data_IF_848082677278
#
_entry.id   IF_848082677278
#
_cell.length_a   1.000
_cell.length_b   1.000
_cell.length_c   1.000
_cell.angle_alpha   90.00
_cell.angle_beta   90.00
_cell.angle_gamma   90.00
#
_symmetry.space_group_name_H-M   'P 1'
#
loop_
_entity.id
_entity.type
_entity.pdbx_description
1 polymer ?
#
# COMPACT_ATOMS: atom_id res chain seq x y z
N UNK A 1 -22.77 -0.68 8.06
CA UNK A 1 -22.16 0.62 9.08
C UNK A 1 -20.58 0.77 9.32
N UNK A 2 -19.93 -0.63 9.33
CA UNK A 2 -18.68 -1.00 9.76
C UNK A 2 -17.93 0.13 9.39
N UNK A 3 -17.84 0.29 7.72
CA UNK A 3 -16.54 0.99 7.26
C UNK A 3 -16.19 2.31 8.21
N UNK A 4 -17.06 3.29 8.74
CA UNK A 4 -17.03 4.81 9.64
C UNK A 4 -16.03 3.94 11.07
N UNK A 5 -16.23 2.77 11.35
CA UNK A 5 -15.58 2.60 12.69
C UNK A 5 -14.21 2.05 12.29
N UNK A 6 -14.31 1.55 11.03
CA UNK A 6 -13.04 0.31 10.78
C UNK A 6 -11.95 1.70 10.65
N UNK A 7 -12.17 2.48 9.86
CA UNK A 7 -11.33 4.01 9.48
C UNK A 7 -10.81 4.56 10.25
N UNK A 8 -11.60 4.45 11.48
CA UNK A 8 -11.62 5.34 12.44
C UNK A 8 -10.55 4.26 13.24
N UNK A 9 -10.13 3.16 13.75
CA UNK A 9 -9.51 2.38 13.82
C UNK A 9 -8.30 2.04 12.88
N UNK A 10 -8.32 2.17 11.74
CA UNK A 10 -6.90 2.38 10.72
C UNK A 10 -6.13 3.63 10.92
N UNK A 11 -7.16 4.33 11.19
CA UNK A 11 -6.49 5.86 11.24
C UNK A 11 -5.59 6.39 12.64
N UNK A 12 -5.84 4.97 14.01
CA UNK A 12 -5.46 5.36 14.97
C UNK A 12 -4.07 4.70 15.39
N UNK A 13 -4.05 3.65 13.67
CA UNK A 13 -2.71 2.70 13.61
C UNK A 13 -1.76 2.93 12.78
N UNK A 14 -2.45 3.96 11.86
CA UNK A 14 -1.39 5.27 10.99
C UNK A 14 -0.52 5.56 12.34
N UNK A 15 0.82 6.20 10.88
CA UNK A 15 1.26 7.21 11.52
C UNK A 15 1.20 8.49 12.08
N UNK A 16 0.95 8.95 13.73
CA UNK A 16 0.41 10.15 13.69
C UNK A 16 0.65 11.44 13.00
N UNK A 17 1.53 11.68 12.11
CA UNK A 17 1.73 12.63 11.34
C UNK A 17 0.83 12.45 10.11
N UNK A 18 0.60 11.33 9.92
CA UNK A 18 -0.18 11.21 8.60
C UNK A 18 -2.11 11.31 8.80
N UNK A 19 -2.05 11.17 9.70
CA UNK A 19 -3.74 10.83 10.71
C UNK A 19 -4.91 12.56 10.14
N UNK A 20 -4.52 13.53 9.74
CA UNK A 20 -4.77 14.36 9.77
C UNK A 20 -4.67 14.66 8.11
N UNK A 21 -4.42 13.67 7.20
CA UNK A 21 -4.11 13.58 6.09
C UNK A 21 -4.99 12.58 5.40
N UNK A 22 -5.56 12.06 6.16
CA UNK A 22 -6.71 11.24 5.38
C UNK A 22 -8.24 11.83 5.78
N UNK A 23 -9.45 10.83 4.74
CA UNK A 23 -10.20 11.62 4.47
C UNK A 23 -11.37 12.49 5.76
N UNK A 24 -11.37 13.45 5.68
CA UNK A 24 -12.44 14.13 6.86
C UNK A 24 -13.95 13.14 6.90
N UNK A 25 -13.73 12.04 7.19
CA UNK A 25 -15.16 11.22 6.86
C UNK A 25 -16.47 11.43 8.21
N UNK A 26 -16.10 12.06 9.24
CA UNK A 26 -16.90 11.73 10.32
C UNK A 26 -18.00 13.48 10.21
N UNK A 27 -16.67 14.44 9.57
CA UNK A 27 -17.93 15.87 9.24
C UNK A 27 -18.71 15.57 7.92
N UNK A 28 -17.66 14.69 6.61
CA UNK A 28 -18.75 14.78 5.54
C UNK A 28 -20.09 14.08 5.82
N UNK A 29 -20.08 12.96 6.51
CA UNK A 29 -20.95 12.22 7.11
C UNK A 29 -22.17 13.03 7.83
N UNK A 30 -21.77 13.75 8.69
CA UNK A 30 -22.59 15.07 9.76
C UNK A 30 -23.18 15.59 8.66
N UNK A 31 -23.01 16.39 7.65
CA UNK A 31 -23.27 17.42 6.69
C UNK A 31 -24.53 16.60 6.04
N UNK A 32 -24.32 14.89 5.45
CA UNK A 32 -25.07 14.60 4.97
C UNK A 32 -25.99 14.12 6.05
N UNK A 33 -26.23 13.91 7.55
CA UNK A 33 -27.17 13.92 8.13
C UNK A 33 -28.36 15.08 7.97
N UNK A 34 -27.97 15.69 7.45
CA UNK A 34 -28.46 17.44 7.84
C UNK A 34 -29.98 17.23 6.39
N UNK A 35 -29.68 16.23 5.41
CA UNK A 35 -30.77 15.95 4.37
C UNK A 35 -32.03 15.32 5.10
N UNK A 36 -32.99 15.85 4.97
CA UNK A 36 -34.59 15.50 4.94
C UNK A 36 -34.04 13.68 4.37
N UNK A 37 -34.45 13.10 5.42
CA UNK A 37 -34.84 11.64 5.19
C UNK A 37 -35.90 11.77 3.58
N UNK A 38 -35.94 10.57 2.61
CA UNK A 38 -37.06 10.78 1.86
C UNK A 38 -38.01 9.91 3.38
N UNK A 39 -39.63 10.73 3.18
CA UNK A 39 -40.46 9.57 3.87
C UNK A 39 -41.32 8.76 3.36
N UNK A 40 -41.72 7.31 3.44
CA UNK A 40 -42.33 6.26 2.75
C UNK A 40 -43.77 7.32 2.37
N UNK A 41 -44.13 8.27 2.63
CA UNK A 41 -45.40 9.24 2.05
C UNK A 41 -45.83 9.78 1.08
N UNK A 42 -44.08 10.15 0.67
CA UNK A 42 -44.35 11.16 -0.24
C UNK A 42 -44.87 10.54 -1.64
N UNK A 43 -45.92 10.87 -2.54
CA UNK A 43 -46.34 9.84 -3.20
C UNK A 43 -45.42 10.48 -4.49
N UNK A 44 -44.51 10.06 -5.37
CA UNK A 44 -43.93 10.26 -6.45
C UNK A 44 -42.80 10.95 -6.74
N UNK A 45 -42.01 10.53 -7.06
CA UNK A 45 -40.27 10.83 -7.79
C UNK A 45 -40.56 12.56 -8.70
N UNK A 46 -41.29 13.44 -7.95
CA UNK A 46 -40.87 14.60 -9.35
C UNK A 46 -39.40 14.76 -9.72
N UNK A 47 -39.52 15.06 -10.75
CA UNK A 47 -37.75 14.92 -11.14
C UNK A 47 -37.02 16.70 -10.65
N UNK A 48 -37.79 17.26 -10.18
CA UNK A 48 -37.65 18.53 -9.48
C UNK A 48 -37.15 18.66 -8.01
N UNK A 49 -36.90 17.47 -7.43
CA UNK A 49 -36.17 17.66 -6.51
C UNK A 49 -34.33 18.01 -6.19
N UNK A 50 -34.41 19.13 -6.39
CA UNK A 50 -33.12 19.97 -6.58
C UNK A 50 -33.69 20.60 -5.05
N UNK A 51 -32.36 19.13 -4.07
CA UNK A 51 -31.76 19.57 -3.00
C UNK A 51 -31.17 20.62 -2.76
N UNK A 52 -31.58 21.80 -1.79
CA UNK A 52 -30.54 22.85 -2.11
C UNK A 52 -29.58 22.76 -2.70
N UNK A 53 -29.38 23.37 -3.62
CA UNK A 53 -28.41 23.94 -4.55
C UNK A 53 -26.93 24.12 -3.58
N UNK A 54 -26.84 25.05 -3.12
CA UNK A 54 -25.99 25.04 -1.72
C UNK A 54 -25.46 23.79 -1.10
N UNK A 55 -26.10 22.77 -0.87
CA UNK A 55 -25.76 21.76 0.14
C UNK A 55 -24.94 21.14 -1.24
N UNK A 56 -25.32 20.56 -2.30
CA UNK A 56 -24.61 20.01 -3.29
C UNK A 56 -23.69 20.91 -3.50
N UNK A 57 -23.34 22.09 -3.89
CA UNK A 57 -22.53 22.79 -3.98
C UNK A 57 -21.22 22.46 -2.67
N UNK A 58 -21.64 22.66 -1.52
CA UNK A 58 -20.99 22.66 -0.23
C UNK A 58 -20.25 21.00 -0.67
N UNK A 59 -20.97 20.05 -0.80
CA UNK A 59 -20.35 18.76 -0.32
C UNK A 59 -19.53 18.32 -1.76
N UNK A 60 -20.05 19.41 -2.71
CA UNK A 60 -18.83 18.64 -3.61
C UNK A 60 -17.55 19.56 -3.75
N UNK A 61 -17.71 20.84 -3.43
CA UNK A 61 -16.70 21.75 -2.32
C UNK A 61 -15.89 21.05 -1.70
N UNK A 62 -16.30 20.50 -0.71
CA UNK A 62 -15.62 19.40 0.53
C UNK A 62 -14.76 18.34 -0.36
N UNK A 63 -15.52 17.92 -0.94
CA UNK A 63 -14.96 16.56 -1.60
C UNK A 63 -13.66 16.86 -2.57
N UNK A 64 -13.67 18.03 -3.19
CA UNK A 64 -12.60 19.03 -3.83
C UNK A 64 -11.78 19.14 -3.20
N UNK A 65 -11.46 19.96 -1.59
CA UNK A 65 -10.64 20.20 -1.12
C UNK A 65 -10.10 18.87 -0.60
N UNK A 66 -10.52 17.69 -0.02
CA UNK A 66 -9.86 16.64 -0.11
C UNK A 66 -9.06 16.08 -0.75
N UNK A 67 -9.99 15.81 -2.43
CA UNK A 67 -8.80 15.04 -3.51
C UNK A 67 -7.77 16.13 -3.46
N UNK A 68 -7.90 17.70 -3.47
CA UNK A 68 -6.36 18.56 -2.80
C UNK A 68 -5.58 18.09 -2.00
N UNK A 69 -6.07 18.07 -1.02
CA UNK A 69 -5.56 17.39 0.51
C UNK A 69 -4.45 16.36 0.29
N UNK A 70 -5.34 15.41 -0.58
CA UNK A 70 -4.67 14.27 -0.73
C UNK A 70 -3.39 13.86 -1.67
N UNK A 71 -3.80 14.75 -2.74
CA UNK A 71 -3.09 15.14 -3.98
C UNK A 71 -1.44 15.58 -3.31
N UNK A 72 -1.59 16.36 -2.40
CA UNK A 72 -0.68 17.01 -2.12
C UNK A 72 0.27 16.84 -1.23
N UNK A 73 -0.80 16.03 -0.33
CA UNK A 73 0.58 14.68 0.60
C UNK A 73 0.95 14.09 0.14
N UNK A 74 0.66 13.13 -1.02
CA UNK A 74 0.74 11.87 -1.73
C UNK A 74 1.87 12.37 -2.37
N UNK A 75 1.99 13.38 -3.42
CA UNK A 75 3.19 13.92 -3.99
C UNK A 75 4.14 14.17 -3.32
N UNK A 76 4.40 15.05 -2.30
CA UNK A 76 5.37 15.12 -1.27
C UNK A 76 5.53 14.18 -1.08
N UNK A 77 5.19 13.26 -0.69
CA UNK A 77 5.39 11.97 -0.33
C UNK A 77 6.49 10.99 -0.83
N UNK A 78 5.50 10.75 -1.95
CA UNK A 78 6.67 10.05 -3.10
C UNK A 78 7.64 10.95 -3.58
N UNK A 79 7.86 12.07 -3.75
CA UNK A 79 9.62 12.40 -3.82
C UNK A 79 10.34 12.49 -2.89
N UNK A 80 10.01 12.34 -1.85
CA UNK A 80 10.74 12.49 -0.49
C UNK A 80 11.31 11.21 -0.23
N UNK A 81 10.12 9.75 -0.71
CA UNK A 81 10.65 8.46 -0.71
C UNK A 81 11.95 8.73 -1.67
N UNK A 82 11.56 8.98 -2.93
CA UNK A 82 12.67 8.79 -3.89
C UNK A 82 13.72 9.65 -3.65
N UNK A 83 13.87 10.67 -3.37
CA UNK A 83 15.21 11.43 -2.86
C UNK A 83 15.84 10.61 -1.92
N UNK A 84 14.67 9.82 -0.61
CA UNK A 84 16.15 9.12 0.39
C UNK A 84 15.60 7.58 -0.19
N UNK A 85 15.52 7.11 -1.12
CA UNK A 85 15.77 5.67 -1.37
C UNK A 85 17.05 6.09 -2.45
N UNK A 86 17.21 6.95 -3.11
CA UNK A 86 18.32 7.68 -4.07
C UNK A 86 19.52 8.28 -3.24
N UNK A 87 19.73 8.64 -2.37
CA UNK A 87 20.68 8.49 -0.72
C UNK A 87 20.82 7.63 -0.53
N UNK A 88 20.35 6.33 -0.26
CA UNK A 88 20.43 5.05 0.15
C UNK A 88 21.42 4.42 -0.75
N UNK A 89 20.75 4.65 -1.75
CA UNK A 89 22.08 3.74 -2.57
C UNK A 89 23.32 4.35 -3.08
N UNK A 90 23.27 5.39 -3.09
CA UNK A 90 24.81 6.34 -3.02
C UNK A 90 25.31 5.81 -1.74
N UNK A 91 25.06 6.04 -0.63
CA UNK A 91 25.89 5.58 0.52
C UNK A 91 26.06 4.13 0.49
N UNK A 92 25.06 3.12 -0.30
CA UNK A 92 25.93 2.07 -0.49
C UNK A 92 26.78 1.78 -1.27
N UNK A 93 27.03 2.44 -2.57
CA UNK A 93 28.07 2.54 -3.44
C UNK A 93 29.28 3.23 -2.86
N UNK A 94 29.63 4.33 -1.76
CA UNK A 94 30.72 4.62 -0.95
C UNK A 94 30.72 3.57 0.26
N UNK A 95 30.42 3.00 0.88
CA UNK A 95 30.97 2.07 1.77
C UNK A 95 31.11 0.39 0.78
N UNK A 96 30.58 0.31 -0.35
CA UNK A 96 31.40 -0.53 -1.42
C UNK A 96 32.86 -0.13 -2.17
N UNK A 97 33.01 0.97 -2.30
CA UNK A 97 34.17 1.52 -2.32
C UNK A 97 35.45 1.74 -1.52
N UNK A 98 35.01 2.24 -0.35
CA UNK A 98 35.78 2.45 0.83
C UNK A 98 36.13 1.61 0.99
N UNK A 99 35.78 -0.42 1.21
CA UNK A 99 36.27 -1.58 1.16
C UNK A 99 37.16 -1.92 0.35
N UNK A 100 37.11 -1.63 -1.07
CA UNK A 100 38.37 -2.00 -1.96
C UNK A 100 39.60 -1.43 -2.40
N UNK A 101 39.59 -0.09 -1.51
CA UNK A 101 40.77 0.89 -1.29
C UNK A 101 41.47 0.46 0.12
N UNK A 102 40.71 0.26 1.04
CA UNK A 102 41.90 0.40 2.39
C UNK A 102 41.88 -1.29 2.59
N UNK A 103 43.32 -2.00 2.27
CA UNK A 103 43.42 -3.27 2.40
C UNK A 103 44.17 -3.56 3.60
N UNK A 104 44.07 -2.64 4.66
CA UNK A 104 44.76 -2.75 6.26
C UNK A 104 43.62 -2.89 7.24
N UNK A 105 43.01 -3.92 7.49
CA UNK A 105 42.40 -4.03 9.13
C UNK A 105 42.31 -2.93 10.14
N UNK A 106 40.94 -1.78 9.97
CA UNK A 106 39.96 -1.14 10.73
C UNK A 106 38.70 -1.24 10.44
N UNK A 107 38.35 -1.92 9.57
CA UNK A 107 36.88 -1.49 8.44
C UNK A 107 35.92 -2.65 9.10
N UNK A 108 36.11 -3.60 9.39
CA UNK A 108 35.00 -4.89 9.06
C UNK A 108 33.91 -4.95 9.99
N UNK A 109 34.19 -4.20 11.45
CA UNK A 109 32.83 -3.70 12.39
C UNK A 109 32.50 -2.48 12.29
N UNK A 110 32.94 -2.04 11.37
CA UNK A 110 32.51 -0.16 11.36
C UNK A 110 31.49 -0.63 9.45
N UNK A 111 32.06 -1.37 8.65
CA UNK A 111 31.36 -2.02 7.25
C UNK A 111 30.30 -2.73 7.86
N UNK A 112 30.26 -3.51 8.72
CA UNK A 112 28.95 -4.35 9.16
C UNK A 112 28.08 -3.77 9.64
N UNK A 113 28.31 -2.43 10.59
CA UNK A 113 27.40 -1.48 11.48
C UNK A 113 26.99 -0.73 10.55
N UNK A 114 27.55 0.13 9.44
CA UNK A 114 26.79 1.10 8.32
C UNK A 114 26.11 -0.01 7.56
N UNK A 115 26.62 -0.76 6.58
CA UNK A 115 25.71 -1.61 6.13
C UNK A 115 24.27 -1.61 7.00
N UNK A 116 24.67 -2.43 8.47
CA UNK A 116 23.04 -2.37 9.25
C UNK A 116 22.82 -1.71 9.75
N UNK A 117 22.91 -0.54 9.35
CA UNK A 117 22.07 0.59 9.51
C UNK A 117 21.31 1.48 7.98
N UNK A 118 22.31 1.25 6.83
CA UNK A 118 21.44 1.42 5.95
C UNK A 118 20.28 0.09 5.78
N UNK A 119 20.33 -1.05 5.75
CA UNK A 119 18.98 -2.22 6.51
C UNK A 119 18.21 -1.50 6.60
N UNK A 120 18.36 -0.76 7.84
CA UNK A 120 17.25 -0.31 8.46
C UNK A 120 16.86 0.53 8.45
N UNK A 121 17.61 1.89 7.40
CA UNK A 121 17.08 2.51 6.93
C UNK A 121 16.32 1.79 5.55
N UNK A 122 16.56 1.16 4.49
CA UNK A 122 15.64 0.34 3.59
C UNK A 122 14.46 -0.63 4.35
N UNK A 123 14.77 -0.93 5.43
CA UNK A 123 13.34 -1.57 5.84
C UNK A 123 12.00 -0.30 5.86
N UNK A 124 12.71 0.39 7.07
CA UNK A 124 12.16 1.70 7.20
C UNK A 124 11.11 2.13 5.98
N UNK A 125 11.89 2.68 5.62
CA UNK A 125 10.98 3.37 3.92
C UNK A 125 10.37 2.50 3.10
N UNK A 126 10.67 0.87 3.23
CA UNK A 126 10.24 0.10 2.61
C UNK A 126 8.58 0.33 3.15
N UNK A 127 8.44 0.30 4.40
CA UNK A 127 7.02 0.18 5.28
C UNK A 127 6.75 1.40 5.05
N UNK A 128 7.51 2.63 5.21
CA UNK A 128 7.03 4.07 4.90
C UNK A 128 6.13 3.83 3.50
N UNK A 129 6.88 3.76 2.28
CA UNK A 129 6.38 3.52 1.08
C UNK A 129 4.73 2.47 0.89
N UNK A 130 4.84 1.39 1.43
CA UNK A 130 3.86 0.32 1.37
C UNK A 130 2.26 1.54 2.56
N UNK A 131 2.88 1.97 3.25
CA UNK A 131 1.59 2.97 4.20
C UNK A 131 0.91 3.78 3.34
N UNK A 132 2.15 4.61 2.44
CA UNK A 132 1.53 5.39 1.17
C UNK A 132 0.93 4.69 0.10
N UNK A 133 0.93 3.59 -0.68
CA UNK A 133 0.21 2.72 -1.26
C UNK A 133 -1.30 2.55 -0.16
N UNK A 134 -1.40 2.23 1.11
CA UNK A 134 -2.50 2.15 1.84
C UNK A 134 -3.62 3.02 2.25
N UNK A 135 -2.37 4.24 2.28
CA UNK A 135 -2.95 5.49 2.39
C UNK A 135 -4.23 6.03 1.14
N UNK A 136 -3.52 5.57 -0.18
CA UNK A 136 -4.21 5.79 -1.25
C UNK A 136 -5.17 5.12 -1.18
N UNK A 137 -5.52 3.82 -1.07
CA UNK A 137 -6.53 2.66 -1.22
C UNK A 137 -7.27 3.26 -0.21
N UNK A 138 -7.05 3.66 0.92
CA UNK A 138 -8.00 4.08 2.00
C UNK A 138 -9.06 5.25 1.69
N UNK A 139 -8.41 6.53 1.17
CA UNK A 139 -8.84 7.50 1.18
C UNK A 139 -9.94 7.27 -0.41
N UNK A 140 -9.54 6.50 -1.18
CA UNK A 140 -10.07 6.36 -2.24
C UNK A 140 -11.36 5.35 -1.94
N UNK A 141 -11.33 4.42 -1.06
CA UNK A 141 -12.18 3.73 -0.15
C UNK A 141 -13.34 4.59 0.21
N UNK A 142 -13.06 5.70 1.14
CA UNK A 142 -13.82 6.59 1.82
C UNK A 142 -14.14 7.45 0.65
N UNK A 143 -13.75 7.73 -0.28
CA UNK A 143 -14.39 8.64 -1.05
C UNK A 143 -15.89 7.81 -2.02
N UNK A 144 -15.15 6.80 -1.97
CA UNK A 144 -16.75 5.77 -2.68
C UNK A 144 -17.62 5.42 -1.98
N UNK A 145 -17.38 5.07 -0.61
CA UNK A 145 -18.16 5.52 0.59
C UNK A 145 -19.34 6.47 0.73
N UNK A 146 -19.04 7.66 0.92
CA UNK A 146 -19.12 8.96 1.34
C UNK A 146 -20.29 9.30 0.08
N UNK A 147 -20.07 9.22 -1.42
CA UNK A 147 -20.51 9.03 -2.36
C UNK A 147 -21.69 8.34 -2.63
N UNK A 148 -21.05 6.96 -2.39
CA UNK A 148 -22.40 5.81 -2.18
C UNK A 148 -23.47 6.68 -1.12
N UNK A 149 -23.31 7.10 0.00
CA UNK A 149 -24.20 7.52 1.03
C UNK A 149 -24.73 8.70 0.73
N UNK A 150 -24.25 9.78 -0.32
CA UNK A 150 -24.55 11.03 -0.86
C UNK A 150 -25.90 10.68 -2.30
N UNK A 151 -25.36 9.72 -2.64
CA UNK A 151 -26.48 9.19 -4.35
C UNK A 151 -27.81 8.37 -3.68
N UNK A 152 -27.42 7.43 -2.53
CA UNK A 152 -28.83 7.15 -1.73
C UNK A 152 -29.62 8.07 -0.44
N UNK A 153 -29.20 9.24 -0.55
CA UNK A 153 -29.49 9.93 0.50
C UNK A 153 -29.98 11.02 -0.62
N UNK A 154 -29.68 11.73 -1.85
CA UNK A 154 -30.36 12.39 -2.94
C UNK A 154 -31.35 12.14 -3.85
N UNK A 155 -30.81 10.23 -4.03
CA UNK A 155 -31.44 10.00 -5.83
C UNK A 155 -30.43 10.13 -6.73
N UNK A 156 -29.25 10.65 -6.66
CA UNK A 156 -28.50 11.88 -7.60
C UNK A 156 -27.13 10.77 -7.87
N UNK A 157 -26.85 10.73 -9.19
CA UNK A 157 -25.44 10.05 -9.32
C UNK A 157 -24.11 10.37 -9.62
N UNK A 158 -23.73 11.43 -8.87
CA UNK A 158 -22.63 12.00 -8.26
C UNK A 158 -21.53 10.70 -7.76
N UNK A 159 -21.25 9.82 -7.42
CA UNK A 159 -20.83 8.71 -7.89
C UNK A 159 -19.90 8.44 -8.63
N UNK A 160 -20.56 8.35 -9.79
CA UNK A 160 -19.95 7.87 -11.16
C UNK A 160 -19.32 8.84 -11.50
N UNK A 161 -19.38 10.01 -11.78
CA UNK A 161 -18.76 11.34 -12.16
C UNK A 161 -17.40 11.39 -11.25
N UNK A 162 -17.66 11.21 -9.88
CA UNK A 162 -16.55 11.49 -8.95
C UNK A 162 -15.56 10.58 -8.75
N UNK A 163 -16.29 9.39 -9.01
CA UNK A 163 -14.76 8.36 -9.11
C UNK A 163 -13.85 8.22 -10.20
N UNK A 164 -14.76 8.25 -11.56
CA UNK A 164 -13.70 8.76 -12.88
C UNK A 164 -12.82 9.73 -12.82
N UNK A 165 -13.40 10.94 -11.94
CA UNK A 165 -11.97 12.00 -11.53
C UNK A 165 -10.96 11.52 -10.52
N UNK A 166 -11.41 11.03 -9.57
CA UNK A 166 -10.82 10.40 -8.20
C UNK A 166 -9.87 9.45 -8.95
N UNK A 167 -9.72 8.41 -9.69
CA UNK A 167 -9.53 7.65 -10.62
C UNK A 167 -7.76 7.78 -11.59
N UNK A 168 -7.90 9.57 -11.56
CA UNK A 168 -6.98 10.84 -12.55
C UNK A 168 -6.10 10.79 -11.60
N UNK A 169 -6.31 11.27 -10.33
CA UNK A 169 -5.85 12.32 -9.54
C UNK A 169 -4.57 11.54 -8.70
N UNK A 170 -3.51 12.40 -8.61
CA UNK A 170 -2.03 11.88 -8.45
C UNK A 170 -2.19 10.90 -6.96
N UNK A 171 -2.80 11.24 -6.35
CA UNK A 171 -2.84 10.38 -5.13
C UNK A 171 -3.11 8.43 -5.13
N UNK A 172 -4.31 8.27 -6.22
CA UNK A 172 -4.06 7.42 -7.28
C UNK A 172 -3.59 6.83 -8.28
N UNK A 173 -2.85 6.88 -8.65
CA UNK A 173 -1.97 6.47 -10.04
C UNK A 173 -0.50 6.10 -8.99
N UNK A 174 -0.70 5.18 -8.42
CA UNK A 174 0.41 4.82 -7.67
C UNK A 174 1.65 3.64 -8.41
N UNK A 175 1.40 4.04 -9.63
CA UNK A 175 2.60 2.94 -10.17
C UNK A 175 3.68 3.46 -10.16
N UNK A 176 4.59 5.07 -9.96
CA UNK A 176 5.63 5.47 -9.67
C UNK A 176 6.24 4.72 -8.27
N UNK A 177 5.21 5.04 -7.18
CA UNK A 177 5.29 4.58 -5.57
C UNK A 177 5.51 2.86 -5.68
N UNK A 178 5.03 2.15 -6.89
CA UNK A 178 4.81 0.69 -6.40
C UNK A 178 6.30 -0.16 -7.17
N UNK A 179 6.40 0.73 -8.44
CA UNK A 179 7.65 0.35 -8.80
C UNK A 179 9.19 0.97 -8.10
N UNK A 180 9.17 1.81 -7.09
CA UNK A 180 10.12 2.34 -6.05
C UNK A 180 9.94 0.82 -4.84
N UNK A 181 8.91 0.43 -4.51
CA UNK A 181 8.88 -0.96 -3.76
C UNK A 181 9.25 -2.21 -4.16
N UNK A 182 9.00 -2.05 -5.22
CA UNK A 182 9.90 -3.28 -5.97
C UNK A 182 11.48 -3.07 -6.28
N UNK A 183 12.02 -1.69 -6.53
CA UNK A 183 13.34 -1.90 -6.85
C UNK A 183 13.81 -1.67 -5.28
N UNK A 184 13.24 -1.23 -4.10
CA UNK A 184 13.23 -1.58 -2.51
C UNK A 184 13.70 -2.73 -2.36
N UNK A 185 12.51 -3.77 -2.55
CA UNK A 185 12.52 -5.71 -2.15
C UNK A 185 13.81 -5.80 -2.46
N UNK A 186 14.44 -5.76 -4.25
CA UNK A 186 15.14 -6.35 -4.93
C UNK A 186 16.81 -5.82 -4.47
N UNK A 187 16.55 -4.79 -3.81
CA UNK A 187 17.97 -4.11 -3.41
C UNK A 187 18.06 -4.85 -1.99
N UNK A 188 17.15 -4.58 -1.10
CA UNK A 188 17.02 -5.85 0.21
C UNK A 188 17.35 -6.94 -0.07
N UNK A 189 16.41 -7.63 -0.95
CA UNK A 189 17.30 -9.18 -1.27
C UNK A 189 18.76 -9.21 -1.66
N UNK A 190 19.34 -8.32 -2.42
CA UNK A 190 20.37 -8.62 -2.85
C UNK A 190 21.22 -8.10 -1.94
N UNK A 191 21.46 -7.50 -0.91
CA UNK A 191 22.24 -6.98 -0.08
C UNK A 191 22.30 -6.90 1.25
N UNK A 192 21.34 -8.04 1.14
CA UNK A 192 20.74 -8.91 3.08
C UNK A 192 20.07 -10.19 2.27
N UNK A 193 20.86 -11.44 1.65
CA UNK A 193 20.23 -12.45 0.95
C UNK A 193 19.95 -13.01 2.30
N UNK A 194 18.61 -13.66 2.77
CA UNK A 194 18.50 -14.38 3.73
C UNK A 194 19.30 -15.19 4.11
N UNK A 195 20.54 -15.33 4.54
CA UNK A 195 21.59 -16.13 4.69
C UNK A 195 20.57 -17.78 5.50
N UNK A 196 20.45 -18.42 4.26
CA UNK A 196 20.43 -20.18 4.77
C UNK A 196 21.35 -20.75 5.51
N UNK A 197 20.48 -20.12 7.01
CA UNK A 197 20.85 -20.76 8.14
C UNK A 197 20.79 -22.76 8.41
N UNK A 198 21.51 -23.12 8.47
CA UNK A 198 21.59 -24.70 8.34
C UNK A 198 22.51 -25.54 7.62
N UNK A 199 23.87 -25.45 7.71
CA UNK A 199 24.30 -26.35 8.51
C UNK A 199 26.30 -25.94 8.06
N UNK A 200 26.54 -25.87 9.00
CA UNK A 200 28.37 -25.79 9.40
C UNK A 200 28.56 -27.57 9.98
N UNK A 201 29.14 -28.25 9.51
CA UNK A 201 29.45 -29.51 9.55
C UNK A 201 30.29 -29.93 10.81
N UNK A 202 29.78 -30.63 11.98
CA UNK A 202 30.42 -31.15 12.86
C UNK A 202 30.16 -32.28 13.14
N UNK A 203 30.92 -33.71 12.55
CA UNK A 203 30.73 -34.61 12.50
C UNK A 203 30.93 -35.44 14.28
N UNK A 204 30.30 -36.26 14.88
CA UNK A 204 30.57 -37.43 15.51
C UNK A 204 30.67 -36.99 16.50
N UNK A 205 29.75 -37.40 17.28
CA UNK A 205 30.20 -38.49 18.82
C UNK A 205 28.56 -39.07 19.30
N UNK A 206 28.16 -40.23 19.38
CA UNK A 206 27.11 -40.89 20.13
C UNK A 206 27.17 -40.90 21.39
N UNK A 207 26.62 -40.74 22.21
CA UNK A 207 25.83 -41.55 23.01
C UNK A 207 24.30 -41.67 23.76
N UNK A 208 23.52 -42.74 23.68
CA UNK A 208 22.32 -43.02 24.23
C UNK A 208 21.75 -42.75 25.47
N UNK A 209 20.27 -42.58 25.64
CA UNK A 209 19.37 -42.89 26.32
C UNK A 209 18.38 -41.61 26.96
N UNK A 210 16.97 -41.84 26.59
CA UNK A 210 15.42 -42.25 27.13
C UNK A 210 15.26 -40.97 27.33
N UNK A 211 13.83 -40.93 27.08
CA UNK A 211 12.33 -40.78 27.44
C UNK A 211 11.54 -39.51 27.67
N UNK A 212 10.90 -39.18 26.73
CA UNK A 212 9.56 -38.95 26.20
C UNK A 212 8.73 -37.85 27.25
N UNK A 213 8.49 -36.90 26.12
CA UNK A 213 7.14 -36.70 25.67
C UNK A 213 6.76 -35.09 25.31
N UNK A 214 5.88 -34.82 24.48
CA UNK A 214 4.99 -33.80 24.15
C UNK A 214 5.51 -32.41 23.29
N UNK A 215 5.10 -32.55 21.93
CA UNK A 215 5.23 -31.77 20.62
C UNK A 215 4.60 -30.51 21.29
N UNK A 216 5.69 -29.31 20.90
CA UNK A 216 5.68 -28.41 19.83
C UNK A 216 4.86 -27.88 19.77
N UNK A 217 4.87 -26.40 19.99
CA UNK A 217 4.65 -24.81 19.22
C UNK A 217 5.08 -23.86 19.70
N UNK A 218 6.57 -23.98 19.53
CA UNK A 218 7.34 -22.69 19.75
C UNK A 218 7.67 -21.76 17.85
N UNK A 219 6.94 -21.00 17.66
CA UNK A 219 7.56 -20.84 16.71
C UNK A 219 8.26 -18.86 17.28
N UNK A 220 9.58 -19.00 17.71
CA UNK A 220 10.93 -17.97 17.96
C UNK A 220 11.00 -17.84 16.77
N UNK A 221 10.41 -16.52 16.03
CA UNK A 221 10.80 -15.54 15.27
C UNK A 221 12.43 -15.22 15.49
N UNK A 222 13.60 -15.29 15.00
CA UNK A 222 14.61 -14.76 15.02
C UNK A 222 14.48 -13.14 15.47
N UNK A 223 14.89 -13.07 16.71
CA UNK A 223 14.17 -11.53 16.91
C UNK A 223 16.02 -10.77 16.19
N UNK A 224 16.01 -10.42 15.12
CA UNK A 224 16.24 -8.97 13.92
C UNK A 224 16.10 -7.77 15.32
N UNK A 225 17.13 -7.47 16.23
CA UNK A 225 16.87 -6.53 17.39
C UNK A 225 16.67 -5.12 16.11
N UNK A 226 15.42 -5.03 15.51
CA UNK A 226 14.73 -3.17 14.68
C UNK A 226 15.04 -2.36 15.97
N UNK A 227 15.54 -1.79 15.74
CA UNK A 227 15.53 -0.53 16.27
C UNK A 227 13.95 -0.12 16.63
N UNK A 228 13.87 0.89 17.39
CA UNK A 228 12.39 1.28 18.36
C UNK A 228 11.22 1.66 16.80
N UNK A 229 12.10 2.84 16.08
CA UNK A 229 11.60 3.07 14.98
C UNK A 229 11.26 2.45 13.75
N UNK A 230 12.05 1.24 13.80
CA UNK A 230 11.32 0.67 12.40
C UNK A 230 10.62 -0.95 12.96
N UNK A 231 10.75 -1.26 14.26
CA UNK A 231 9.46 -2.09 14.74
C UNK A 231 7.91 -1.61 14.74
N UNK A 232 7.92 -0.52 14.82
CA UNK A 232 6.85 0.46 14.62
C UNK A 232 5.97 0.55 13.14
N UNK A 233 6.86 1.14 12.55
CA UNK A 233 7.05 1.01 11.24
C UNK A 233 6.14 -0.25 10.53
N UNK A 234 7.18 -1.41 10.98
CA UNK A 234 7.00 -2.88 10.52
C UNK A 234 5.26 -3.32 11.26
N UNK A 235 5.30 -3.11 12.16
CA UNK A 235 4.05 -3.33 12.71
C UNK A 235 2.61 -2.31 12.19
N UNK A 236 2.64 -0.82 11.38
CA UNK A 236 1.64 -0.39 10.96
C UNK A 236 1.60 -1.34 9.91
N UNK A 237 2.40 -1.33 9.26
CA UNK A 237 2.74 -1.69 7.75
C UNK A 237 1.58 -2.98 7.91
N UNK A 238 2.29 -4.59 8.37
CA UNK A 238 1.09 -5.31 9.14
C UNK A 238 -0.26 -5.12 8.68
N UNK A 239 -0.41 -4.52 9.73
CA UNK A 239 -1.81 -3.74 9.99
C UNK A 239 -2.78 -3.33 8.90
N UNK A 240 -2.12 -2.31 7.94
CA UNK A 240 -2.66 -1.50 6.82
C UNK A 240 -2.99 -2.66 5.78
N UNK A 241 -2.17 -3.81 5.65
CA UNK A 241 -2.44 -4.92 4.70
C UNK A 241 -3.15 -5.40 4.76
N UNK A 242 -3.74 -5.88 5.93
CA UNK A 242 -4.50 -6.63 6.79
C UNK A 242 -6.20 -6.18 6.50
N UNK A 243 -5.89 -4.65 6.61
CA UNK A 243 -7.21 -4.07 6.20
C UNK A 243 -7.45 -3.76 4.94
N UNK A 244 -6.68 -3.52 4.30
CA UNK A 244 -6.87 -3.16 2.57
C UNK A 244 -7.24 -4.87 2.20
N UNK A 245 -6.74 -6.46 2.91
CA UNK A 245 -7.59 -7.27 2.71
C UNK A 245 -8.47 -7.71 3.15
N UNK A 246 -9.31 -6.93 4.30
CA UNK A 246 -10.65 -6.85 4.73
C UNK A 246 -11.23 -5.86 3.94
N UNK A 247 -11.04 -4.93 3.27
CA UNK A 247 -12.09 -4.44 2.05
C UNK A 247 -12.09 -5.19 1.14
N UNK A 248 -11.36 -5.16 0.77
CA UNK A 248 -11.66 -6.70 -0.66
C UNK A 248 -12.16 -7.40 -0.33
N UNK A 249 -12.23 -7.99 0.68
CA UNK A 249 -13.19 -9.85 0.71
C UNK A 249 -14.74 -8.97 1.20
N UNK A 250 -14.86 -8.18 2.11
CA UNK A 250 -16.21 -7.15 2.33
C UNK A 250 -16.94 -6.78 0.95
N UNK A 251 -15.96 -6.80 -0.65
CA UNK A 251 -16.83 -5.78 -1.75
C UNK A 251 -17.46 -7.78 -2.06
N UNK A 252 -18.51 -7.93 -2.13
CA UNK A 252 -19.04 -9.45 -2.49
C UNK A 252 -19.60 -9.48 -3.57
N UNK A 253 -20.04 -7.87 -4.36
CA UNK A 253 -20.75 -7.72 -5.81
C UNK A 253 -19.39 -7.53 -6.72
N UNK A 254 -19.40 -8.10 -7.71
CA UNK A 254 -18.35 -7.66 -9.06
C UNK A 254 -19.23 -6.87 -9.50
N UNK A 255 -18.72 -5.36 -9.52
CA UNK A 255 -19.03 -4.12 -10.35
C UNK A 255 -17.67 -3.53 -10.64
N UNK A 256 -17.55 -2.96 -11.87
CA UNK A 256 -16.39 -2.42 -11.98
C UNK A 256 -15.93 -1.08 -11.24
N UNK A 257 -17.20 -0.81 -10.46
CA UNK A 257 -16.85 0.50 -9.39
C UNK A 257 -16.37 0.09 -8.47
N UNK A 258 -16.27 -1.52 -7.89
CA UNK A 258 -15.92 -1.92 -6.87
C UNK A 258 -14.56 -1.73 -6.35
N UNK A 259 -14.39 -1.41 -4.88
CA UNK A 259 -13.31 -1.68 -4.51
C UNK A 259 -11.99 -2.78 -5.12
N UNK A 260 -12.79 -3.86 -5.31
CA UNK A 260 -11.98 -5.17 -5.04
C UNK A 260 -12.04 -4.92 -6.90
N UNK A 261 -12.97 -4.51 -7.69
CA UNK A 261 -12.41 -4.32 -9.24
C UNK A 261 -11.64 -3.05 -9.42
N UNK A 262 -11.22 -2.04 -8.19
CA UNK A 262 -10.53 -1.13 -8.79
C UNK A 262 -8.99 -1.64 -8.28
N UNK A 263 -8.79 -2.44 -7.37
CA UNK A 263 -7.47 -2.83 -6.38
C UNK A 263 -6.93 -4.13 -6.92
N UNK A 264 -8.13 -4.40 -7.63
CA UNK A 264 -7.80 -6.12 -7.88
C UNK A 264 -6.57 -6.42 -8.65
N UNK A 265 -6.71 -5.46 -9.63
CA UNK A 265 -5.57 -5.47 -11.43
C UNK A 265 -3.98 -5.08 -10.66
N UNK A 266 -3.62 -4.34 -9.38
CA UNK A 266 -2.87 -3.84 -9.22
C UNK A 266 -1.84 -4.99 -8.32
N UNK A 267 -2.24 -6.24 -7.97
CA UNK A 267 -1.66 -6.91 -7.22
C UNK A 267 -1.52 -8.16 -8.27
N UNK A 268 -1.60 -8.06 -9.57
CA UNK A 268 -1.61 -9.35 -10.42
C UNK A 268 -0.38 -9.64 -11.16
N UNK A 269 0.77 -8.68 -10.83
CA UNK A 269 2.06 -9.01 -11.72
C UNK A 269 2.90 -9.39 -10.47
N UNK A 270 2.24 -9.89 -9.34
CA UNK A 270 2.94 -11.36 -8.27
C UNK A 270 3.15 -12.68 -8.38
N UNK A 271 3.50 -12.92 -9.97
CA UNK A 271 3.97 -14.31 -10.15
C UNK A 271 4.24 -13.79 -11.73
N UNK A 272 5.62 -14.07 -11.65
CA UNK A 272 6.52 -14.35 -12.78
C UNK A 272 6.26 -15.25 -13.82
N UNK A 273 5.47 -14.82 -15.08
CA UNK A 273 5.86 -15.75 -16.21
C UNK A 273 6.82 -14.20 -16.79
N UNK A 274 7.97 -14.70 -16.85
CA UNK A 274 9.29 -14.71 -17.87
C UNK A 274 8.49 -15.15 -19.37
N UNK A 275 8.07 -14.18 -20.18
CA UNK A 275 7.96 -14.63 -21.95
C UNK A 275 8.62 -13.72 -22.16
N UNK A 276 9.79 -14.30 -23.06
CA UNK A 276 10.68 -13.10 -23.93
C UNK A 276 10.00 -12.46 -24.98
N UNK A 277 10.18 -11.44 -25.20
CA UNK A 277 10.29 -10.43 -26.54
C UNK A 277 11.32 -11.45 -27.76
N UNK A 278 11.34 -12.24 -28.53
CA UNK A 278 11.99 -12.77 -29.15
C UNK A 278 11.37 -13.78 -30.71
N UNK A 279 10.56 -13.59 -31.46
CA UNK A 279 10.29 -13.71 -33.06
C UNK A 279 10.04 -13.24 -33.82
N UNK A 280 10.86 -12.47 -34.98
CA UNK A 280 10.63 -11.97 -35.66
C UNK A 280 9.46 -13.07 -36.78
N UNK A 281 8.65 -12.60 -37.45
CA UNK A 281 8.29 -13.05 -39.41
C UNK A 281 9.21 -13.04 -40.04
N UNK A 282 9.80 -14.23 -39.83
CA UNK A 282 10.49 -14.71 -41.32
C UNK A 282 9.86 -14.74 -42.88
N UNK A 283 9.99 -14.56 -43.80
CA UNK A 283 9.13 -14.48 -45.20
C UNK A 283 9.38 -15.96 -45.75
N UNK A 284 8.69 -16.51 -46.29
CA UNK A 284 8.96 -17.19 -47.58
C UNK A 284 7.73 -18.40 -47.69
N UNK A 285 6.40 -17.86 -49.04
CA UNK A 285 6.97 -17.67 -50.13
C UNK A 285 6.67 -19.14 -50.83
N UNK A 286 5.73 -19.01 -51.64
CA UNK A 286 4.87 -20.23 -52.96
C UNK A 286 4.73 -21.49 -52.63
N UNK A 287 3.64 -22.29 -52.58
CA UNK A 287 3.03 -22.70 -54.30
C UNK A 287 1.80 -23.57 -53.88
N UNK A 288 0.77 -22.99 -54.47
CA UNK A 288 0.42 -23.43 -55.84
C UNK A 288 0.40 -24.93 -55.65
N UNK A 289 -1.38 -25.64 -55.87
CA UNK A 289 -2.12 -26.18 -56.62
C UNK A 289 -3.04 -26.35 -56.39
N UNK A 290 -3.94 -26.34 -57.19
CA UNK A 290 -5.33 -27.28 -57.56
C UNK A 290 -7.36 -26.62 -56.80
#
# INVERSE_FOLDING_TARGET
>A
MKFGKEFGIHLEQTLPEWKDKYLCYKPLKKLLKRLPNPTPDDPQPSPDHNHSPDLQHWFVRILNEELDKFNDFYVDKEEEFVIRFQELKHRIERVKEKSCKDGVFTSEIEFSDELMAIRQEFVTIHGEMVLLKNYSSLNFAGIIKILKKYDKRTGGLLRVHFTQLALRQPFFTTEPLTRLVHECEENLDLLFPLEAEVVESSSNSKTNADANARASDDNTTARVSIGEGGSDVYRRTVDAIRTIKGLKKESSTSNPLSFASIFGNQDVDDTGAITDPQSEPDCDDVHLHK
#
